data_IF_931184780861
#
_entry.id   IF_931184780861
#
_cell.length_a   1.000
_cell.length_b   1.000
_cell.length_c   1.000
_cell.angle_alpha   90.00
_cell.angle_beta   90.00
_cell.angle_gamma   90.00
#
_symmetry.space_group_name_H-M   'P 1'
#
loop_
_entity.id
_entity.type
_entity.pdbx_description
1 polymer ?
#
# COMPACT_ATOMS: atom_id res chain seq x y z
N UNK A 1 21.21 6.06 -37.24
CA UNK A 1 19.82 5.87 -36.95
C UNK A 1 19.85 4.98 -35.75
N UNK A 2 19.13 6.04 -34.62
CA UNK A 2 18.58 4.90 -33.49
C UNK A 2 17.76 3.94 -33.65
N UNK A 3 17.72 2.50 -33.86
CA UNK A 3 16.77 1.75 -34.09
C UNK A 3 15.73 1.67 -32.96
N UNK A 4 14.85 1.64 -32.67
CA UNK A 4 13.91 1.65 -31.08
C UNK A 4 13.81 0.44 -31.45
N UNK A 5 14.21 -0.45 -30.57
CA UNK A 5 14.10 -1.80 -29.97
C UNK A 5 12.71 -1.67 -28.85
N UNK A 6 11.88 -2.59 -29.94
CA UNK A 6 10.09 -2.96 -29.94
C UNK A 6 10.33 -4.23 -29.17
N UNK A 7 9.56 -5.14 -27.99
CA UNK A 7 9.29 -6.21 -27.83
C UNK A 7 8.70 -6.70 -28.92
N UNK A 8 8.75 -7.92 -29.39
CA UNK A 8 8.11 -8.54 -30.47
C UNK A 8 7.21 -9.02 -30.06
N UNK A 9 5.77 -8.90 -31.09
CA UNK A 9 4.65 -9.06 -30.71
C UNK A 9 4.11 -10.69 -30.97
N UNK A 10 4.89 -11.16 -31.69
CA UNK A 10 4.87 -12.26 -33.03
C UNK A 10 5.23 -13.67 -32.22
N UNK A 11 4.94 -13.58 -30.60
CA UNK A 11 3.99 -14.65 -29.87
C UNK A 11 3.13 -14.37 -29.00
N UNK A 12 2.36 -14.82 -28.60
CA UNK A 12 1.03 -14.70 -27.85
C UNK A 12 2.28 -15.51 -26.53
N UNK A 13 3.02 -14.43 -25.64
CA UNK A 13 4.01 -15.08 -24.71
C UNK A 13 3.55 -15.41 -23.82
N UNK A 14 3.05 -17.01 -23.13
CA UNK A 14 2.67 -17.44 -22.33
C UNK A 14 3.59 -17.07 -20.69
N UNK A 15 4.90 -16.60 -21.24
CA UNK A 15 5.63 -16.24 -19.96
C UNK A 15 4.88 -15.76 -18.85
N UNK A 16 3.79 -14.31 -19.12
CA UNK A 16 3.28 -14.42 -17.69
C UNK A 16 1.89 -15.03 -17.48
N UNK A 17 1.57 -15.73 -18.30
CA UNK A 17 0.24 -16.73 -17.67
C UNK A 17 1.03 -17.55 -16.93
N UNK A 18 2.30 -18.37 -17.28
CA UNK A 18 3.45 -19.66 -16.36
C UNK A 18 3.48 -18.76 -15.54
N UNK A 19 4.16 -17.74 -15.30
CA UNK A 19 4.50 -16.93 -13.98
C UNK A 19 3.49 -16.89 -12.74
N UNK A 20 2.18 -16.48 -13.75
CA UNK A 20 1.14 -15.99 -12.76
C UNK A 20 0.57 -17.77 -12.34
N UNK A 21 0.59 -19.14 -13.14
CA UNK A 21 -0.07 -20.02 -13.12
C UNK A 21 1.09 -20.18 -12.01
N UNK A 22 2.44 -20.76 -11.48
CA UNK A 22 3.61 -21.04 -10.89
C UNK A 22 3.38 -20.20 -9.14
N UNK A 23 3.16 -19.16 -9.51
CA UNK A 23 2.92 -18.08 -7.81
C UNK A 23 1.76 -18.69 -7.37
N UNK A 24 0.05 -18.77 -8.47
CA UNK A 24 -0.78 -19.20 -8.17
C UNK A 24 -0.37 -20.84 -6.80
N UNK A 25 0.12 -21.74 -7.84
CA UNK A 25 0.27 -22.57 -7.25
C UNK A 25 1.10 -23.28 -6.15
N UNK A 26 2.26 -22.17 -5.95
CA UNK A 26 3.02 -21.88 -4.66
C UNK A 26 2.40 -21.65 -3.64
N UNK A 27 1.28 -20.42 -3.35
CA UNK A 27 0.77 -20.42 -2.88
C UNK A 27 -0.60 -21.41 -1.96
N UNK A 28 -1.35 -21.81 -3.23
CA UNK A 28 -2.09 -22.94 -2.43
C UNK A 28 -1.52 -24.74 -2.40
N UNK A 29 -0.13 -25.16 -2.70
CA UNK A 29 0.89 -25.96 -2.20
C UNK A 29 1.26 -25.75 -0.62
N UNK A 30 1.33 -24.55 -0.31
CA UNK A 30 1.82 -24.49 1.20
C UNK A 30 0.81 -23.58 2.19
N UNK A 31 -0.34 -23.94 1.40
CA UNK A 31 -1.20 -23.26 2.50
C UNK A 31 -1.33 -22.25 2.66
N UNK A 32 -0.82 -20.90 1.97
CA UNK A 32 -0.39 -19.73 2.15
C UNK A 32 -1.77 -19.24 1.60
N UNK A 33 -1.79 -17.57 2.48
CA UNK A 33 -3.18 -16.84 1.50
C UNK A 33 -2.35 -15.88 1.15
N UNK A 34 -3.33 -15.51 -0.20
CA UNK A 34 -2.28 -14.64 -0.85
C UNK A 34 -2.93 -13.01 -0.59
N UNK A 35 -4.10 -12.99 0.59
CA UNK A 35 -3.70 -11.68 1.44
C UNK A 35 -3.09 -11.70 2.42
N UNK A 36 -3.45 -10.40 3.15
CA UNK A 36 -2.21 -9.77 4.28
C UNK A 36 -1.91 -10.82 5.37
N UNK A 37 -0.23 -11.27 5.31
CA UNK A 37 -0.10 -12.21 6.72
C UNK A 37 0.05 -10.49 8.10
N UNK A 38 0.66 -11.57 8.70
CA UNK A 38 0.96 -10.79 9.90
C UNK A 38 1.68 -9.49 10.05
N UNK A 39 2.96 -9.95 8.97
CA UNK A 39 3.81 -8.83 9.23
C UNK A 39 3.03 -7.91 8.32
N UNK A 40 2.32 -8.09 7.50
CA UNK A 40 1.53 -6.48 6.59
C UNK A 40 0.53 -6.06 7.82
N UNK A 41 -0.02 -6.42 8.31
CA UNK A 41 -1.05 -6.21 9.40
C UNK A 41 -0.22 -5.06 10.15
N UNK A 42 0.78 -5.72 10.90
CA UNK A 42 1.70 -4.89 11.30
C UNK A 42 2.24 -3.65 10.25
N UNK A 43 2.52 -3.45 9.42
CA UNK A 43 3.14 -2.45 9.00
C UNK A 43 1.81 -1.47 8.45
N UNK A 44 0.46 -1.83 8.24
CA UNK A 44 -0.90 -1.43 8.21
C UNK A 44 -0.89 -0.47 9.90
N UNK A 45 -0.94 -1.31 10.78
CA UNK A 45 -1.04 -0.62 12.47
C UNK A 45 -0.13 0.27 12.60
N UNK A 46 1.01 0.03 11.85
CA UNK A 46 2.70 1.14 12.44
C UNK A 46 2.32 2.30 11.51
N UNK A 47 1.64 2.23 10.37
CA UNK A 47 1.49 3.47 9.47
C UNK A 47 0.61 4.16 9.93
N UNK A 48 -0.90 3.92 10.85
CA UNK A 48 -1.96 4.74 10.57
C UNK A 48 -1.65 4.73 12.21
N UNK A 49 -1.19 4.47 13.54
CA UNK A 49 -1.15 4.76 14.17
C UNK A 49 -0.18 5.52 14.01
N UNK A 50 0.63 5.79 13.67
CA UNK A 50 1.87 6.89 14.19
C UNK A 50 1.48 8.33 13.21
N UNK A 51 0.95 7.85 12.21
CA UNK A 51 0.05 9.08 10.91
C UNK A 51 -1.10 9.66 12.34
N UNK A 52 -1.92 9.19 12.56
CA UNK A 52 -2.39 10.16 13.83
C UNK A 52 -1.72 10.11 14.90
N UNK A 53 -0.80 9.31 15.51
CA UNK A 53 -0.28 9.67 16.55
C UNK A 53 0.58 11.03 16.34
N UNK A 54 0.87 11.71 15.22
CA UNK A 54 2.10 12.05 14.80
C UNK A 54 1.03 13.71 14.63
N UNK A 55 -0.20 13.43 14.38
CA UNK A 55 -1.44 14.50 13.79
C UNK A 55 -1.81 14.94 15.31
N UNK A 56 -2.07 14.19 16.05
CA UNK A 56 -2.71 14.45 17.37
C UNK A 56 -1.31 15.11 18.39
N UNK A 57 -0.43 14.60 18.26
CA UNK A 57 0.46 15.13 18.91
C UNK A 57 0.93 16.79 18.53
N UNK A 58 0.73 16.79 17.13
CA UNK A 58 1.19 18.18 16.87
C UNK A 58 0.08 19.33 17.18
N UNK A 59 -1.46 18.57 17.07
CA UNK A 59 -2.61 19.30 17.56
C UNK A 59 -2.80 19.89 19.02
N UNK A 60 -2.31 18.68 20.02
CA UNK A 60 -2.08 18.81 21.24
C UNK A 60 -1.40 20.01 21.94
N UNK A 61 -0.53 20.49 20.53
CA UNK A 61 0.08 22.23 21.14
C UNK A 61 1.40 21.83 22.32
N UNK A 62 1.81 20.44 22.74
CA UNK A 62 2.48 19.88 23.60
C UNK A 62 4.33 20.38 23.06
N UNK A 63 4.10 20.39 21.54
CA UNK A 63 5.20 20.58 21.00
C UNK A 63 6.26 21.82 20.88
N UNK A 64 7.30 22.03 21.09
CA UNK A 64 8.03 23.45 20.85
C UNK A 64 7.82 24.15 19.42
N UNK A 65 7.90 25.77 18.81
CA UNK A 65 7.44 25.76 17.64
C UNK A 65 8.71 25.11 17.00
N UNK A 66 10.09 25.35 16.92
CA UNK A 66 11.10 24.91 16.19
C UNK A 66 11.00 23.08 16.19
N UNK A 67 10.03 22.04 17.32
CA UNK A 67 9.39 20.95 16.55
C UNK A 67 8.36 20.69 15.79
N UNK A 68 7.99 21.76 15.62
CA UNK A 68 6.33 21.11 14.27
C UNK A 68 6.98 21.24 12.68
N UNK A 69 8.19 21.85 12.35
CA UNK A 69 8.42 21.59 11.42
C UNK A 69 8.95 19.99 11.12
N UNK A 70 9.91 19.48 11.45
CA UNK A 70 9.93 17.90 11.84
C UNK A 70 8.91 17.18 11.94
N UNK A 71 8.04 17.65 12.75
CA UNK A 71 6.79 16.74 13.23
C UNK A 71 5.64 16.68 11.89
N UNK A 72 5.67 17.56 11.36
CA UNK A 72 5.21 18.13 9.98
C UNK A 72 5.59 17.27 9.00
N UNK A 73 6.40 17.39 8.80
CA UNK A 73 7.89 16.41 7.60
C UNK A 73 7.39 15.36 7.86
N UNK A 74 7.43 14.54 9.24
CA UNK A 74 7.36 13.19 8.59
C UNK A 74 5.81 12.80 9.32
N UNK A 75 5.09 13.52 9.70
CA UNK A 75 4.04 13.26 9.13
C UNK A 75 3.28 13.27 7.60
N UNK A 76 3.75 14.17 7.25
CA UNK A 76 3.90 14.06 5.76
C UNK A 76 4.21 12.37 4.88
N UNK A 77 5.36 12.07 5.26
CA UNK A 77 5.97 10.77 5.11
C UNK A 77 4.90 9.77 5.60
N UNK A 78 4.69 9.71 6.76
CA UNK A 78 3.36 8.85 6.94
C UNK A 78 2.43 8.66 5.99
N UNK A 79 1.71 10.15 6.14
CA UNK A 79 0.54 10.32 4.57
C UNK A 79 1.16 9.09 3.52
N UNK A 80 2.19 9.53 3.31
CA UNK A 80 2.38 9.55 1.53
C UNK A 80 2.85 7.57 2.16
N UNK A 81 2.78 6.52 3.02
CA UNK A 81 2.96 5.60 3.24
C UNK A 81 2.17 4.84 3.60
N UNK A 82 0.79 5.66 4.29
CA UNK A 82 -0.63 5.28 4.10
C UNK A 82 -1.49 5.12 3.15
N UNK A 83 -0.55 5.82 2.07
CA UNK A 83 -1.35 5.96 0.64
C UNK A 83 -0.70 4.73 -0.10
N UNK A 84 0.50 4.44 0.25
CA UNK A 84 1.49 3.86 -0.93
C UNK A 84 1.31 1.81 0.17
N UNK A 85 0.95 2.05 1.15
CA UNK A 85 1.56 1.02 1.82
C UNK A 85 -0.08 0.08 2.57
N UNK A 86 -0.81 1.00 2.57
CA UNK A 86 -2.18 0.76 3.01
C UNK A 86 -2.67 0.21 2.28
N UNK A 87 -3.38 1.15 1.55
CA UNK A 87 -4.53 1.84 0.41
C UNK A 87 -4.70 1.59 -0.56
N UNK A 88 -3.59 1.61 -1.34
CA UNK A 88 -3.13 0.55 -2.78
C UNK A 88 -3.42 -0.79 -2.49
N UNK A 89 -2.60 -1.21 -1.66
CA UNK A 89 -3.19 -2.95 -1.27
C UNK A 89 -4.19 -3.47 -1.13
N UNK A 90 -5.42 -2.32 -0.50
CA UNK A 90 -6.56 -2.27 -0.66
C UNK A 90 -7.16 -2.54 -1.71
N UNK A 91 -7.09 -1.16 -2.36
CA UNK A 91 -7.47 -0.63 -3.41
C UNK A 91 -7.42 -2.16 -4.81
N UNK A 92 -6.17 -2.49 -4.92
CA UNK A 92 -5.86 -3.95 -5.50
C UNK A 92 -6.84 -4.99 -4.83
N UNK A 93 -7.64 -5.05 -3.82
CA UNK A 93 -8.33 -6.37 -2.69
C UNK A 93 -7.17 -7.03 -2.43
N UNK A 94 -5.83 -6.73 -2.08
CA UNK A 94 -4.83 -8.09 -1.69
C UNK A 94 -4.50 -7.33 -0.19
N UNK A 95 -5.06 -6.87 0.20
CA UNK A 95 -4.85 -6.97 1.67
C UNK A 95 -5.91 -7.49 2.69
N UNK A 96 -6.91 -8.04 2.28
CA UNK A 96 -8.19 -8.83 2.96
C UNK A 96 -8.76 -9.27 2.04
N UNK A 97 -9.26 -11.02 2.24
CA UNK A 97 -10.47 -11.27 1.79
C UNK A 97 -12.11 -11.00 1.66
N UNK A 98 -12.37 -10.60 2.82
CA UNK A 98 -13.18 -9.62 2.72
C UNK A 98 -13.20 -8.18 1.99
N UNK A 99 -14.08 -7.82 0.84
CA UNK A 99 -13.90 -7.01 0.13
C UNK A 99 -14.30 -5.53 1.20
N UNK A 100 -15.26 -5.99 2.23
CA UNK A 100 -15.59 -4.57 3.14
C UNK A 100 -14.29 -4.28 3.35
N UNK A 101 -13.76 -4.82 4.51
CA UNK A 101 -12.23 -4.52 4.89
C UNK A 101 -11.47 -3.77 4.02
N UNK A 102 -11.24 -4.73 2.68
CA UNK A 102 -10.18 -3.30 1.37
C UNK A 102 -11.08 -2.24 1.22
N UNK A 103 -12.69 -1.99 1.09
CA UNK A 103 -12.68 -0.99 1.25
C UNK A 103 -12.62 0.31 1.89
N UNK A 104 -12.90 -0.18 3.14
CA UNK A 104 -13.06 0.45 4.50
C UNK A 104 -11.24 1.32 4.43
N UNK A 105 -10.43 0.14 4.54
CA UNK A 105 -8.69 0.97 4.02
C UNK A 105 -8.60 1.66 2.89
N UNK A 106 -9.74 1.36 1.80
CA UNK A 106 -9.25 2.26 0.39
C UNK A 106 -10.49 3.48 0.65
N UNK A 107 -11.01 3.76 1.46
CA UNK A 107 -11.85 4.98 1.86
C UNK A 107 -10.74 6.03 2.71
N UNK A 108 -9.71 5.55 3.11
CA UNK A 108 -8.54 5.87 4.08
C UNK A 108 -7.85 6.90 3.11
N UNK A 109 -7.86 6.87 1.64
CA UNK A 109 -6.70 6.84 0.10
C UNK A 109 -8.20 8.37 0.20
N UNK A 110 -9.43 8.49 0.09
CA UNK A 110 -10.06 9.66 0.39
C UNK A 110 -9.84 10.62 1.43
N UNK A 111 -9.68 10.09 2.65
CA UNK A 111 -9.34 11.32 3.81
C UNK A 111 -8.55 11.74 3.81
N UNK A 112 -7.24 10.81 3.47
CA UNK A 112 -6.24 12.19 3.09
C UNK A 112 -5.63 12.58 2.08
N UNK A 113 -7.20 13.00 1.50
CA UNK A 113 -6.94 13.90 0.00
C UNK A 113 -6.80 13.33 -0.87
N UNK A 114 -6.16 12.06 -1.13
CA UNK A 114 -6.10 11.40 -2.62
C UNK A 114 -7.08 10.56 -3.17
N UNK A 115 -6.73 10.52 -4.64
CA UNK A 115 -7.73 10.38 -5.32
C UNK A 115 -7.17 8.95 -6.10
N UNK A 116 -8.31 7.73 -6.02
CA UNK A 116 -7.82 6.38 -6.82
C UNK A 116 -7.80 6.32 -8.35
N UNK A 117 -8.10 7.86 -8.55
CA UNK A 117 -8.17 7.88 -10.16
C UNK A 117 -7.21 8.66 -11.03
#
# INVERSE_FOLDING_TARGET
>A
MSQKLKFSRTSESLFFATVRHRVSLFFKSHQLSQHANKKMWFKVVFFLTGFVGLYTLILSGFAAIWMLLPLTATLGIFCAFVGFNVCHDALHGSLSENNSVNNLFGFLFHLIGANPY
#
